data_IF_020734286693
#
_entry.id   IF_020734286693
#
_cell.length_a   1.000
_cell.length_b   1.000
_cell.length_c   1.000
_cell.angle_alpha   90.00
_cell.angle_beta   90.00
_cell.angle_gamma   90.00
#
_symmetry.space_group_name_H-M   'P 1'
#
loop_
_entity.id
_entity.type
_entity.pdbx_description
1 polymer ?
#
# COMPACT_ATOMS: atom_id res chain seq x y z
N UNK A 1 -6.93 13.61 10.21
CA UNK A 1 -6.00 13.78 9.38
C UNK A 1 -5.77 12.88 8.19
N UNK A 2 -5.62 13.58 6.84
CA UNK A 2 -5.48 12.58 5.61
C UNK A 2 -4.43 11.08 5.59
N UNK A 3 -5.21 10.12 5.43
CA UNK A 3 -4.18 8.91 5.20
C UNK A 3 -3.80 8.47 4.03
N UNK A 4 -2.59 7.60 3.68
CA UNK A 4 -2.56 7.15 2.63
C UNK A 4 -3.14 6.14 2.30
N UNK A 5 -3.51 5.57 1.07
CA UNK A 5 -4.39 4.23 0.69
C UNK A 5 -3.81 3.56 -0.20
N UNK A 6 -3.39 2.42 0.35
CA UNK A 6 -2.61 1.70 -0.76
C UNK A 6 -3.42 0.93 -1.29
N UNK A 7 -3.67 0.11 -2.44
CA UNK A 7 -4.25 -0.70 -3.10
C UNK A 7 -3.54 -2.02 -3.22
N UNK A 8 -3.57 -3.39 -2.92
CA UNK A 8 -2.92 -4.36 -3.10
C UNK A 8 -3.36 -5.18 -4.24
N UNK A 9 -2.94 -5.31 -5.30
CA UNK A 9 -3.14 -6.21 -6.37
C UNK A 9 -2.43 -7.68 -5.99
N UNK A 10 -3.66 -9.07 -6.38
CA UNK A 10 -3.11 -10.08 -6.11
C UNK A 10 -2.74 -10.60 -7.41
N UNK A 11 -2.02 -11.54 -7.07
CA UNK A 11 -1.79 -12.52 -8.57
C UNK A 11 -2.63 -13.59 -8.75
N UNK A 12 -2.16 -14.31 -10.18
CA UNK A 12 -3.23 -15.32 -9.99
C UNK A 12 -2.90 -16.82 -9.67
N UNK A 13 -1.80 -16.65 -8.55
CA UNK A 13 -1.44 -17.89 -7.56
C UNK A 13 -1.72 -17.35 -6.45
N UNK A 14 -2.42 -16.03 -6.24
CA UNK A 14 -2.84 -15.64 -4.72
C UNK A 14 -1.68 -14.84 -3.90
N UNK A 15 -0.55 -14.85 -4.40
CA UNK A 15 1.02 -13.95 -4.06
C UNK A 15 0.22 -11.96 -4.57
N UNK A 16 0.80 -11.68 -3.42
CA UNK A 16 1.05 -9.87 -3.95
C UNK A 16 1.77 -9.62 -5.18
N UNK A 17 1.14 -8.63 -5.58
CA UNK A 17 1.84 -8.16 -7.02
C UNK A 17 3.33 -7.66 -6.22
N UNK A 18 4.31 -7.74 -7.17
CA UNK A 18 6.06 -7.09 -6.45
C UNK A 18 5.28 -5.70 -6.65
N UNK A 19 4.82 -4.94 -7.32
CA UNK A 19 4.55 -3.77 -7.75
C UNK A 19 3.65 -3.23 -6.50
N UNK A 20 2.83 -3.57 -5.80
CA UNK A 20 1.97 -3.52 -4.77
C UNK A 20 2.68 -3.48 -3.47
N UNK A 21 4.04 -4.49 -3.35
CA UNK A 21 4.83 -4.25 -1.98
C UNK A 21 5.51 -2.81 -2.18
N UNK A 22 5.87 -2.87 -3.32
CA UNK A 22 6.70 -1.57 -3.58
C UNK A 22 6.40 -0.27 -3.97
N UNK A 23 5.12 -0.10 -3.94
CA UNK A 23 4.28 1.22 -3.91
C UNK A 23 3.87 1.48 -1.86
N UNK A 24 3.67 -0.33 -0.78
CA UNK A 24 3.21 0.27 0.20
C UNK A 24 4.38 0.56 0.86
N UNK A 25 5.88 0.06 0.26
CA UNK A 25 7.00 0.40 0.55
C UNK A 25 7.04 2.49 0.69
N UNK A 26 7.21 2.61 -0.90
CA UNK A 26 6.78 4.15 -1.03
C UNK A 26 5.94 5.14 -0.36
N UNK A 27 4.75 4.26 -0.23
CA UNK A 27 3.46 5.12 1.00
C UNK A 27 4.08 5.38 2.07
N UNK A 28 4.80 4.77 2.49
CA UNK A 28 5.63 4.38 3.97
C UNK A 28 6.79 5.68 4.05
N UNK A 29 7.85 5.81 3.21
CA UNK A 29 8.49 6.63 2.67
C UNK A 29 7.74 8.46 2.97
N UNK A 30 6.57 8.23 1.74
CA UNK A 30 5.60 9.65 1.73
C UNK A 30 5.02 9.96 3.38
N UNK A 31 4.88 8.83 3.81
CA UNK A 31 4.14 9.13 5.54
C UNK A 31 4.83 9.90 6.02
N UNK A 32 6.21 9.49 6.02
CA UNK A 32 6.98 10.32 6.82
C UNK A 32 7.06 11.74 6.82
N UNK A 33 7.41 11.62 5.42
CA UNK A 33 7.28 13.22 4.78
C UNK A 33 6.23 14.56 5.30
N UNK A 34 5.56 13.69 5.42
CA UNK A 34 3.37 14.13 5.13
C UNK A 34 3.53 14.25 6.46
N UNK A 35 4.23 14.48 7.93
CA UNK A 35 3.90 14.29 9.22
C UNK A 35 3.48 13.34 9.75
N UNK A 36 3.46 12.47 9.50
CA UNK A 36 3.32 10.64 10.57
C UNK A 36 1.71 10.63 9.29
N UNK A 37 1.46 11.03 8.35
CA UNK A 37 0.00 10.43 7.87
C UNK A 37 -0.10 8.66 8.24
N UNK A 38 -0.52 8.36 8.56
CA UNK A 38 -1.56 7.04 8.17
C UNK A 38 -1.26 6.03 7.28
N UNK A 39 -0.64 4.80 6.68
CA UNK A 39 -1.04 4.29 5.60
C UNK A 39 -1.61 3.21 5.97
N UNK A 40 -2.90 3.07 5.27
CA UNK A 40 -3.67 1.57 4.90
C UNK A 40 -3.45 0.92 4.19
N UNK A 41 -3.63 -0.37 3.92
CA UNK A 41 -3.40 -1.36 2.67
C UNK A 41 -4.61 -1.63 2.53
N UNK A 42 -5.14 -1.84 1.23
CA UNK A 42 -6.52 -2.63 1.38
C UNK A 42 -6.32 -3.66 -0.29
N UNK A 43 -6.29 -4.82 0.14
CA UNK A 43 -6.34 -5.95 -0.43
C UNK A 43 -7.79 -6.95 -1.08
N UNK A 44 -7.90 -7.06 -2.35
CA UNK A 44 -9.71 -6.84 -2.44
C UNK A 44 -9.33 -8.80 -3.37
N UNK A 45 -9.27 -9.26 -2.34
CA UNK A 45 -8.92 -11.17 -3.33
C UNK A 45 -10.31 -11.36 -3.96
N UNK A 46 -10.18 -11.81 -5.27
CA UNK A 46 -12.25 -13.08 -5.43
C UNK A 46 -11.67 -14.46 -4.88
#
# INVERSE_FOLDING_TARGET
MAGIWVHGEITGDGSLAKLSTEVATLARALAAESGGADVTGVVIGA
#
